data_IF_768735185778
#
_entry.id   IF_768735185778
#
_cell.length_a   1.000
_cell.length_b   1.000
_cell.length_c   1.000
_cell.angle_alpha   90.00
_cell.angle_beta   90.00
_cell.angle_gamma   90.00
#
_symmetry.space_group_name_H-M   'P 1'
#
loop_
_entity.id
_entity.type
_entity.pdbx_description
1 polymer ?
#
# COMPACT_ATOMS: atom_id res chain seq x y z
N UNK A 1 -6.04 -10.55 -9.07
CA UNK A 1 -5.54 -10.48 -7.60
C UNK A 1 -4.72 -9.12 -7.32
N UNK A 2 -4.79 -8.67 -6.48
CA UNK A 2 -4.81 -6.96 -6.26
C UNK A 2 -4.82 -6.74 -4.61
N UNK A 3 -3.15 -5.81 -4.59
CA UNK A 3 -2.75 -5.79 -2.75
C UNK A 3 -3.00 -3.66 -2.88
N UNK A 4 -3.53 -3.21 -2.63
CA UNK A 4 -3.21 -1.72 -2.09
C UNK A 4 -2.91 -1.69 -0.91
N UNK A 5 -1.79 -0.67 -0.79
CA UNK A 5 -0.61 -0.71 0.35
C UNK A 5 -0.98 1.45 0.45
N UNK A 6 -1.62 1.70 1.73
CA UNK A 6 -1.67 2.70 2.11
C UNK A 6 -1.06 3.15 3.26
N UNK A 7 0.09 4.08 2.96
CA UNK A 7 0.99 4.28 4.39
C UNK A 7 1.70 5.37 3.82
N UNK A 8 1.80 6.61 4.82
CA UNK A 8 2.83 7.92 4.43
C UNK A 8 3.97 7.81 4.34
N UNK A 9 4.43 6.54 4.55
CA UNK A 9 5.72 6.64 5.35
C UNK A 9 6.80 5.56 5.07
N UNK A 10 6.11 4.79 3.85
CA UNK A 10 6.72 4.10 2.87
C UNK A 10 8.81 4.13 2.76
N UNK A 11 9.33 3.32 2.49
CA UNK A 11 10.36 3.39 1.76
C UNK A 11 10.67 1.95 1.18
N UNK A 12 11.87 2.45 0.73
CA UNK A 12 12.22 1.34 -0.28
C UNK A 12 12.44 -0.16 0.34
N UNK A 13 12.45 -0.39 1.65
CA UNK A 13 12.10 -2.12 2.16
C UNK A 13 10.54 -2.42 1.99
N UNK A 14 9.80 -1.65 1.16
CA UNK A 14 8.73 -2.01 1.21
C UNK A 14 8.86 -2.84 0.08
N UNK A 15 9.72 -2.43 -1.39
CA UNK A 15 9.63 -2.61 -2.09
C UNK A 15 10.87 -3.98 -2.58
N UNK A 16 11.69 -4.05 -1.23
CA UNK A 16 12.41 -5.53 -1.16
C UNK A 16 11.42 -6.71 -0.40
N UNK A 17 10.64 -5.81 0.46
CA UNK A 17 9.00 -7.54 0.74
C UNK A 17 8.65 -7.62 -0.32
N UNK A 18 8.19 -6.55 -0.96
CA UNK A 18 7.14 -7.07 -2.62
C UNK A 18 7.95 -7.60 -3.38
N UNK A 19 9.43 -8.04 -3.53
CA UNK A 19 9.84 -9.23 -4.73
C UNK A 19 9.13 -10.73 -4.21
N UNK A 20 9.09 -10.78 -3.23
CA UNK A 20 8.72 -12.19 -2.68
C UNK A 20 7.11 -12.32 -3.39
N UNK A 21 6.50 -11.22 -4.17
CA UNK A 21 5.17 -11.66 -4.46
C UNK A 21 4.95 -12.40 -5.85
N UNK A 22 3.59 -13.13 -6.19
CA UNK A 22 3.97 -14.01 -7.32
C UNK A 22 3.42 -12.92 -8.39
N UNK A 23 4.17 -13.52 -9.77
CA UNK A 23 3.86 -12.48 -10.62
C UNK A 23 2.34 -11.54 -11.46
N UNK A 24 1.53 -12.93 -11.17
CA UNK A 24 -0.02 -12.15 -11.04
C UNK A 24 -0.21 -10.84 -10.32
N UNK A 25 -0.18 -11.13 -9.04
CA UNK A 25 -0.54 -9.52 -7.95
C UNK A 25 -0.05 -8.31 -8.87
N UNK A 26 -0.72 -8.10 -8.91
CA UNK A 26 -0.66 -6.25 -8.98
C UNK A 26 -1.10 -5.70 -7.54
N UNK A 27 0.17 -4.38 -7.21
CA UNK A 27 0.41 -3.72 -6.54
C UNK A 27 0.16 -2.66 -6.20
N UNK A 28 -0.73 -1.77 -5.41
CA UNK A 28 -0.74 -0.65 -5.76
C UNK A 28 -1.03 0.33 -4.04
N UNK A 29 0.27 0.94 -4.25
CA UNK A 29 0.97 1.71 -3.77
C UNK A 29 0.76 3.13 -2.95
N UNK A 30 -0.13 3.73 -2.33
CA UNK A 30 -0.33 5.74 -1.80
C UNK A 30 0.25 5.50 -0.78
N UNK A 31 1.02 6.80 -0.61
CA UNK A 31 1.85 7.30 -0.08
C UNK A 31 1.47 9.01 0.39
N UNK A 32 1.91 9.68 1.11
CA UNK A 32 2.40 11.08 1.02
C UNK A 32 3.18 12.02 -0.21
N UNK A 33 2.32 13.13 -0.53
CA UNK A 33 3.17 13.87 -0.95
C UNK A 33 4.20 14.72 -0.44
N UNK A 34 4.96 14.28 0.52
CA UNK A 34 5.94 14.72 1.21
C UNK A 34 7.22 13.22 1.44
N UNK A 35 6.73 12.21 0.75
CA UNK A 35 7.20 10.85 1.29
C UNK A 35 8.39 11.26 0.03
N UNK A 36 9.55 11.48 0.08
CA UNK A 36 10.75 11.61 -1.13
C UNK A 36 11.43 9.98 -0.65
N UNK A 37 11.27 9.11 0.09
CA UNK A 37 11.80 7.52 0.01
C UNK A 37 11.99 6.57 -0.90
N UNK A 38 10.77 6.88 -1.89
CA UNK A 38 10.96 6.11 -3.01
C UNK A 38 10.65 7.22 -3.85
N UNK A 39 11.45 6.81 -4.88
CA UNK A 39 11.10 7.52 -6.39
C UNK A 39 10.54 7.13 -7.69
N UNK A 40 10.10 7.55 -8.85
CA UNK A 40 9.51 7.03 -9.82
C UNK A 40 10.40 6.22 -10.47
N UNK A 41 12.04 6.26 -10.50
CA UNK A 41 12.57 5.72 -11.22
C UNK A 41 12.94 4.60 -10.12
N UNK A 42 12.96 4.25 -8.47
CA UNK A 42 12.69 2.96 -8.20
C UNK A 42 12.04 1.94 -8.80
N UNK A 43 10.61 2.65 -9.03
CA UNK A 43 9.11 2.08 -8.95
C UNK A 43 9.32 1.03 -10.74
N UNK A 44 9.75 2.09 -11.30
CA UNK A 44 10.27 1.70 -12.97
C UNK A 44 11.41 0.24 -13.02
N UNK A 45 12.66 0.81 -11.95
CA UNK A 45 13.31 -0.35 -12.22
C UNK A 45 12.92 -1.61 -11.50
N UNK A 46 12.15 -1.58 -10.39
CA UNK A 46 11.67 -2.66 -10.01
C UNK A 46 10.29 -3.40 -10.36
N UNK A 47 9.61 -2.84 -11.74
CA UNK A 47 8.79 -3.01 -12.59
C UNK A 47 9.18 -4.21 -13.50
N UNK A 48 10.69 -3.75 -14.09
CA UNK A 48 11.39 -4.42 -14.88
C UNK A 48 11.48 -6.09 -14.73
N UNK A 49 11.79 -6.23 -12.90
CA UNK A 49 11.85 -7.37 -12.47
C UNK A 49 10.83 -8.32 -11.86
N UNK A 50 9.92 -7.20 -11.40
CA UNK A 50 9.32 -8.11 -10.20
C UNK A 50 7.40 -6.84 -10.89
N UNK A 51 7.01 -7.20 -11.92
CA UNK A 51 5.41 -6.67 -12.40
C UNK A 51 4.59 -7.22 -11.52
N UNK A 52 3.36 -6.39 -11.66
CA UNK A 52 3.12 -4.50 -12.03
C UNK A 52 2.97 -4.06 -10.25
N UNK A 53 3.78 -2.64 -9.80
CA UNK A 53 3.56 -2.25 -8.88
C UNK A 53 2.86 -0.85 -9.60
N UNK A 54 2.08 0.26 -9.06
CA UNK A 54 1.26 1.21 -9.48
C UNK A 54 1.73 2.11 -8.20
N UNK A 55 2.35 3.23 -8.51
CA UNK A 55 2.61 3.92 -7.58
C UNK A 55 2.12 5.51 -7.65
N UNK A 56 1.66 6.01 -6.13
CA UNK A 56 1.05 7.17 -6.05
C UNK A 56 1.00 8.08 -4.77
N UNK A 57 1.12 9.35 -5.38
CA UNK A 57 1.19 10.53 -3.82
C UNK A 57 0.29 11.37 -3.73
N UNK A 58 -0.42 11.33 -2.93
CA UNK A 58 -2.09 11.24 -2.35
C UNK A 58 -1.93 11.63 -0.97
N UNK A 59 -2.22 12.91 -0.40
CA UNK A 59 -2.36 12.84 1.09
C UNK A 59 -3.84 13.04 1.54
N UNK A 60 -4.38 11.72 0.96
CA UNK A 60 -5.73 11.24 1.08
C UNK A 60 -6.20 11.03 2.39
N UNK A 61 -5.09 10.35 3.05
CA UNK A 61 -5.52 9.14 4.10
C UNK A 61 -3.86 9.79 5.51
N UNK A 62 -4.67 9.45 6.74
CA UNK A 62 -3.67 9.79 7.77
C UNK A 62 -3.40 8.40 8.09
N UNK A 63 -4.38 7.50 8.30
CA UNK A 63 -4.12 6.40 8.66
C UNK A 63 -3.53 5.21 7.52
N UNK A 64 -3.29 4.15 8.05
CA UNK A 64 -2.60 3.27 7.27
C UNK A 64 -3.30 1.58 6.82
N UNK A 65 -3.43 1.31 5.59
CA UNK A 65 -4.38 0.56 5.22
C UNK A 65 -3.43 -0.77 3.82
N UNK A 66 -3.69 -1.91 4.10
CA UNK A 66 -3.88 -2.67 3.08
C UNK A 66 -5.04 -3.44 3.16
N UNK A 67 -5.42 -3.03 1.87
CA UNK A 67 -6.68 -3.77 1.05
C UNK A 67 -6.24 -5.05 0.22
N UNK A 68 -6.84 -6.16 0.54
CA UNK A 68 -6.59 -7.39 -0.48
C UNK A 68 -8.10 -7.83 -1.19
N UNK A 69 -7.57 -8.02 -2.37
CA UNK A 69 -8.30 -7.87 -3.84
C UNK A 69 -10.03 -6.86 -3.37
N UNK A 70 -9.83 -5.87 -2.73
CA UNK A 70 -10.86 -4.86 -2.93
C UNK A 70 -11.70 -5.45 -1.98
N UNK A 71 -11.50 -6.79 -1.13
CA UNK A 71 -12.68 -7.65 -0.22
C UNK A 71 -12.18 -7.53 1.14
N UNK A 72 -11.01 -7.03 1.70
CA UNK A 72 -10.46 -6.93 2.92
C UNK A 72 -10.23 -5.86 3.34
N UNK A 73 -10.48 -5.50 4.30
CA UNK A 73 -9.46 -3.93 4.94
C UNK A 73 -8.91 -4.55 6.12
N UNK A 74 -7.68 -4.23 6.35
CA UNK A 74 -6.62 -4.14 7.21
C UNK A 74 -6.10 -2.57 7.80
N UNK A 75 -7.08 -2.12 8.84
CA UNK A 75 -5.91 -1.33 9.62
C UNK A 75 -4.92 -1.52 10.19
N UNK A 76 -3.65 -0.47 10.22
CA UNK A 76 -2.83 -0.92 10.65
C UNK A 76 -1.87 0.25 11.84
N UNK A 77 -1.46 0.09 12.64
CA UNK A 77 -1.09 0.75 14.14
C UNK A 77 0.44 1.11 13.69
N UNK A 78 0.84 1.24 12.83
CA UNK A 78 2.50 1.83 12.52
C UNK A 78 2.67 1.21 11.08
N UNK A 79 3.68 2.17 10.45
CA UNK A 79 3.90 2.16 9.12
C UNK A 79 4.44 0.73 8.52
N UNK A 80 3.81 0.17 7.50
CA UNK A 80 4.06 -1.00 6.67
C UNK A 80 5.76 -1.78 6.85
N UNK A 81 6.54 -0.66 7.05
CA UNK A 81 8.09 -0.67 6.33
C UNK A 81 8.73 -1.38 8.61
N UNK A 82 7.67 -0.63 9.12
CA UNK A 82 8.10 -1.52 10.82
C UNK A 82 7.55 -2.51 11.67
N UNK A 83 6.51 -2.52 10.99
CA UNK A 83 5.52 -3.86 10.97
C UNK A 83 6.20 -5.34 11.62
N UNK A 84 6.86 -5.55 12.87
CA UNK A 84 7.30 -6.52 13.60
C UNK A 84 8.34 -5.89 14.54
N UNK A 85 8.74 -4.95 14.14
CA UNK A 85 9.95 -4.18 15.00
C UNK A 85 9.69 -4.01 16.49
N UNK A 86 8.33 -3.92 16.96
CA UNK A 86 7.82 -3.23 18.20
C UNK A 86 6.12 -3.74 18.22
N UNK A 87 6.22 -4.24 19.36
CA UNK A 87 4.42 -4.10 19.51
C UNK A 87 3.26 -3.34 18.71
N UNK A 88 2.47 -3.72 18.07
CA UNK A 88 1.55 -3.02 17.24
C UNK A 88 0.22 -3.75 16.98
N UNK A 89 -0.56 -3.18 16.87
CA UNK A 89 -2.15 -3.80 16.21
C UNK A 89 -2.04 -3.70 14.42
N UNK A 90 -2.58 -4.91 13.87
CA UNK A 90 -3.47 -4.58 12.57
C UNK A 90 -4.86 -5.27 13.32
N UNK A 91 -5.87 -4.75 13.06
CA UNK A 91 -7.64 -5.57 13.05
C UNK A 91 -7.53 -5.50 11.38
N UNK A 92 -8.45 -6.59 11.40
CA UNK A 92 -9.47 -6.44 9.94
C UNK A 92 -10.73 -5.48 10.18
N UNK A 93 -11.33 -4.83 9.26
CA UNK A 93 -12.39 -4.21 9.63
C UNK A 93 -13.75 -4.86 8.80
N UNK A 94 -14.47 -5.15 9.70
CA UNK A 94 -15.57 -5.84 8.72
C UNK A 94 -16.62 -5.38 7.99
N UNK A 95 -16.61 -3.81 8.38
CA UNK A 95 -17.69 -2.51 7.63
C UNK A 95 -17.47 -2.62 6.36
N UNK A 96 -18.18 -3.42 5.35
CA UNK A 96 -18.13 -3.57 4.24
C UNK A 96 -17.97 -2.27 3.60
N UNK A 97 -19.26 -1.17 4.13
CA UNK A 97 -19.64 -0.06 3.26
C UNK A 97 -18.50 0.87 3.61
N UNK A 98 -17.68 1.04 4.83
CA UNK A 98 -16.73 2.03 4.88
C UNK A 98 -15.43 1.18 3.78
N UNK A 99 -15.38 -0.38 3.63
CA UNK A 99 -14.34 -0.82 2.73
C UNK A 99 -14.72 -0.06 1.19
N UNK A 100 -15.97 -0.43 0.53
CA UNK A 100 -16.41 0.55 -0.61
C UNK A 100 -16.07 2.29 -0.78
N UNK A 101 -16.15 2.64 0.38
CA UNK A 101 -15.79 3.92 0.35
C UNK A 101 -14.45 4.58 0.04
N UNK A 102 -13.93 3.58 0.86
CA UNK A 102 -12.03 3.71 0.56
C UNK A 102 -12.09 3.59 -0.63
N UNK A 103 -12.34 2.18 -1.09
CA UNK A 103 -11.84 2.06 -2.41
C UNK A 103 -12.18 2.99 -3.77
N UNK A 104 -13.46 3.35 -3.61
CA UNK A 104 -13.92 4.81 -4.43
C UNK A 104 -13.08 6.09 -4.10
N UNK A 105 -12.50 6.31 -3.28
CA UNK A 105 -11.64 7.30 -2.99
C UNK A 105 -9.78 7.08 -3.43
N UNK A 106 -9.98 5.77 -3.48
CA UNK A 106 -8.76 5.15 -4.31
C UNK A 106 -8.64 5.27 -6.02
N UNK A 107 -9.90 4.88 -6.51
CA UNK A 107 -10.13 4.57 -7.69
C UNK A 107 -10.46 6.54 -8.22
N UNK A 108 -11.12 6.97 -7.91
CA UNK A 108 -11.76 8.64 -7.82
C UNK A 108 -10.42 9.32 -8.50
N UNK A 109 -9.14 9.29 -8.28
CA UNK A 109 -7.50 9.98 -8.10
C UNK A 109 -6.36 9.29 -8.96
N UNK A 110 -7.40 8.10 -9.91
CA UNK A 110 -6.70 7.76 -10.43
C UNK A 110 -6.82 7.67 -11.79
#
# INVERSE_FOLDING_TARGET
KKIVIIDNYVDKTILDMLTKKRGKVEVVIITSTNNKKIQNIDIKKFNIQYPTIKFARKDLFHDRFIIIDNQELYHCGASIKDLGKKCFGINKIEDKKYLEEIVKIILCVN
#
